data_IF_521412991952
#
_entry.id   IF_521412991952
#
_cell.length_a   1.000
_cell.length_b   1.000
_cell.length_c   1.000
_cell.angle_alpha   90.00
_cell.angle_beta   90.00
_cell.angle_gamma   90.00
#
_symmetry.space_group_name_H-M   'P 1'
#
loop_
_entity.id
_entity.type
_entity.pdbx_description
1 polymer ?
#
# COMPACT_ATOMS: atom_id res chain seq x y z
N UNK A 1 56.63 20.07 33.34
CA UNK A 1 56.13 20.32 32.10
C UNK A 1 55.31 19.08 32.07
N UNK A 2 53.88 19.15 32.55
CA UNK A 2 52.83 17.90 32.60
C UNK A 2 52.05 18.23 31.63
N UNK A 3 51.70 17.21 30.31
CA UNK A 3 50.95 16.94 29.41
C UNK A 3 49.23 16.48 30.12
N UNK A 4 48.47 16.96 30.14
CA UNK A 4 47.03 16.86 30.39
C UNK A 4 46.47 15.72 29.41
N UNK A 5 46.61 14.48 29.03
CA UNK A 5 45.57 13.82 28.45
C UNK A 5 43.98 13.86 28.71
N UNK A 6 43.46 14.39 27.59
CA UNK A 6 42.65 14.35 27.42
C UNK A 6 41.16 12.98 27.34
N UNK A 7 41.02 12.70 28.23
CA UNK A 7 40.03 11.59 28.23
C UNK A 7 38.72 11.76 27.56
N UNK A 8 38.35 11.11 26.54
CA UNK A 8 37.14 11.58 25.50
C UNK A 8 35.96 10.84 26.65
N UNK A 9 35.24 11.41 27.20
CA UNK A 9 34.08 10.91 27.92
C UNK A 9 32.87 9.86 26.64
N UNK A 10 32.93 8.51 26.28
CA UNK A 10 32.08 8.15 25.59
C UNK A 10 30.75 8.27 26.24
N UNK A 11 29.97 9.12 25.58
CA UNK A 11 28.74 9.59 26.22
C UNK A 11 28.04 8.34 26.20
N UNK A 12 27.39 7.40 26.60
CA UNK A 12 26.19 6.45 26.74
C UNK A 12 25.09 7.19 26.41
N UNK A 13 25.01 7.11 25.34
CA UNK A 13 23.35 7.62 24.98
C UNK A 13 22.56 6.98 25.45
N UNK A 14 21.95 7.59 26.18
CA UNK A 14 20.60 7.26 27.76
C UNK A 14 19.33 7.55 26.59
N UNK A 15 18.96 6.39 26.28
CA UNK A 15 17.73 6.34 25.42
C UNK A 15 16.86 6.48 26.47
N UNK A 16 16.51 7.99 26.10
CA UNK A 16 15.31 8.41 26.85
C UNK A 16 14.17 7.86 27.20
N UNK A 17 13.52 7.17 28.08
CA UNK A 17 13.02 6.67 28.39
C UNK A 17 11.67 6.97 28.12
N UNK A 18 10.93 7.12 26.98
CA UNK A 18 9.62 7.95 26.86
C UNK A 18 8.62 7.30 28.13
N UNK A 19 7.54 7.82 28.54
CA UNK A 19 6.77 7.33 29.33
C UNK A 19 5.90 6.57 28.56
N UNK A 20 5.79 4.77 29.24
CA UNK A 20 5.01 4.03 28.31
C UNK A 20 3.58 4.58 28.14
N UNK A 21 3.27 4.97 27.20
CA UNK A 21 1.52 5.12 26.75
C UNK A 21 0.92 4.26 26.36
N UNK A 22 1.34 2.90 26.34
CA UNK A 22 0.59 2.05 25.69
C UNK A 22 1.46 0.54 26.65
N UNK A 23 0.30 -0.15 26.98
CA UNK A 23 1.16 -1.63 27.66
C UNK A 23 -0.03 -2.84 27.03
N UNK A 24 0.36 -4.23 27.16
CA UNK A 24 -0.29 -5.21 27.06
C UNK A 24 -0.30 -6.05 28.47
N UNK A 25 -1.63 -6.20 29.06
CA UNK A 25 -1.72 -6.67 30.44
C UNK A 25 -2.18 -8.53 30.45
N UNK A 26 -2.05 -9.15 31.21
CA UNK A 26 -3.12 -10.23 31.45
C UNK A 26 -2.42 -11.70 30.32
N UNK A 27 -1.20 -11.36 29.18
CA UNK A 27 -0.79 -12.12 28.29
C UNK A 27 0.46 -12.86 28.89
N UNK A 28 0.88 -13.70 28.38
CA UNK A 28 1.67 -14.66 28.60
C UNK A 28 3.64 -13.94 28.57
N UNK A 29 3.38 -12.98 28.24
CA UNK A 29 4.87 -12.08 28.30
C UNK A 29 4.74 -10.94 27.31
N UNK A 30 5.63 -9.76 27.12
CA UNK A 30 5.56 -8.45 26.85
C UNK A 30 4.96 -8.55 25.59
N UNK A 31 4.67 -8.95 24.64
CA UNK A 31 4.31 -8.91 23.49
C UNK A 31 2.53 -9.51 23.43
N UNK A 32 2.32 -9.84 24.43
CA UNK A 32 0.88 -10.35 24.55
C UNK A 32 -0.07 -9.66 25.75
N UNK A 33 -1.19 -9.43 25.47
CA UNK A 33 -2.29 -9.18 26.78
C UNK A 33 -3.49 -8.38 25.97
N UNK A 34 -4.46 -7.73 27.05
CA UNK A 34 -4.99 -6.71 26.71
C UNK A 34 -4.47 -5.43 26.42
N UNK A 35 -5.12 -4.19 25.26
CA UNK A 35 -4.73 -3.61 25.20
C UNK A 35 -5.27 -2.57 26.23
N UNK A 36 -4.00 -1.48 26.47
CA UNK A 36 -4.33 -0.55 27.78
C UNK A 36 -3.47 1.05 27.04
N UNK A 37 -4.28 1.70 27.63
CA UNK A 37 -3.59 3.35 26.87
C UNK A 37 -3.34 3.81 28.51
N UNK A 38 -2.96 4.50 28.53
CA UNK A 38 -2.46 5.61 29.74
C UNK A 38 -3.04 6.90 29.46
N UNK A 39 -4.14 6.97 30.49
CA UNK A 39 -4.91 8.22 29.79
C UNK A 39 -5.54 9.08 31.25
N UNK A 40 -4.61 10.29 31.51
CA UNK A 40 -4.85 11.12 33.03
C UNK A 40 -4.17 10.42 34.22
N UNK A 41 -2.98 9.93 34.04
CA UNK A 41 -2.65 8.96 35.45
C UNK A 41 -2.90 7.59 35.62
N UNK A 42 -4.25 7.32 34.84
CA UNK A 42 -5.04 6.10 34.98
C UNK A 42 -4.73 4.96 33.54
N UNK A 43 -4.26 3.73 33.47
CA UNK A 43 -4.81 2.80 32.89
C UNK A 43 -6.08 2.68 31.99
N UNK A 44 -6.64 2.67 30.82
CA UNK A 44 -8.16 2.62 30.23
C UNK A 44 -7.73 1.21 29.08
N UNK A 45 -8.60 0.12 29.22
CA UNK A 45 -8.98 -0.40 28.29
C UNK A 45 -9.26 -0.14 26.91
N UNK A 46 -8.63 -0.83 25.71
CA UNK A 46 -8.97 -0.42 24.42
C UNK A 46 -10.52 -0.83 23.62
N UNK A 47 -11.12 -0.91 23.63
CA UNK A 47 -12.62 -1.82 22.64
C UNK A 47 -12.15 -2.33 21.68
N UNK A 48 -12.30 -2.85 20.92
CA UNK A 48 -12.50 -4.07 19.95
C UNK A 48 -12.78 -2.88 18.28
N UNK A 49 -13.69 -2.60 18.65
CA UNK A 49 -14.32 -1.99 18.19
C UNK A 49 -13.72 -0.25 17.53
N UNK A 50 -13.02 0.21 18.32
CA UNK A 50 -12.65 1.40 18.28
C UNK A 50 -10.24 1.30 17.89
N UNK A 51 -10.10 -0.55 17.77
CA UNK A 51 -8.56 -0.78 17.40
C UNK A 51 -8.81 -1.31 16.25
N UNK A 52 -8.30 -1.51 15.17
CA UNK A 52 -7.79 -1.85 14.19
C UNK A 52 -6.15 -2.61 13.82
N UNK A 53 -6.29 -3.37 12.64
CA UNK A 53 -4.90 -3.92 12.44
C UNK A 53 -3.72 -2.86 12.72
N UNK A 54 -4.34 -1.58 11.73
CA UNK A 54 -3.16 -0.60 11.80
C UNK A 54 -2.64 -0.38 13.27
N UNK A 55 -3.77 0.20 13.92
CA UNK A 55 -3.50 0.58 15.22
C UNK A 55 -2.65 -0.90 15.82
N UNK A 56 -3.25 -1.68 16.26
CA UNK A 56 -2.12 -3.10 16.39
C UNK A 56 -0.72 -3.13 15.57
N UNK A 57 -0.22 -2.70 14.47
CA UNK A 57 0.57 -2.36 13.98
C UNK A 57 1.90 -1.30 14.49
N UNK A 58 1.46 -0.14 15.14
CA UNK A 58 1.68 0.88 15.90
C UNK A 58 1.94 0.28 17.25
N UNK A 59 0.79 -0.75 18.20
CA UNK A 59 1.70 -0.80 19.42
C UNK A 59 2.46 -1.95 19.53
N UNK A 60 2.00 -3.08 19.13
CA UNK A 60 3.64 -4.22 18.68
C UNK A 60 4.95 -3.07 18.34
N UNK A 61 5.10 -2.20 17.53
CA UNK A 61 6.14 -1.61 16.97
C UNK A 61 6.81 -0.98 18.33
N UNK A 62 5.49 0.20 19.18
CA UNK A 62 6.13 0.82 20.08
C UNK A 62 6.68 0.23 21.32
N UNK A 63 6.03 -1.24 21.71
CA UNK A 63 6.37 -2.19 22.60
C UNK A 63 7.75 -2.95 22.12
N UNK A 64 8.32 -2.71 20.51
CA UNK A 64 9.41 -3.40 20.23
C UNK A 64 8.85 -5.10 20.61
N UNK A 65 7.78 -5.68 19.97
CA UNK A 65 7.60 -6.72 19.29
C UNK A 65 7.24 -6.69 17.94
N UNK A 66 7.03 -7.52 17.11
CA UNK A 66 7.27 -7.81 15.47
C UNK A 66 5.55 -7.93 15.29
N UNK A 67 5.68 -8.00 14.20
CA UNK A 67 3.74 -7.42 13.15
C UNK A 67 3.04 -8.56 14.59
N UNK A 68 1.62 -7.61 14.48
CA UNK A 68 0.58 -8.65 15.14
C UNK A 68 0.17 -9.83 14.15
N UNK A 69 0.33 -10.70 15.10
CA UNK A 69 -0.32 -12.41 15.10
C UNK A 69 -1.64 -12.68 15.23
N UNK A 70 -2.40 -12.11 16.58
CA UNK A 70 -3.59 -12.06 16.84
C UNK A 70 -3.92 -10.86 17.02
N UNK A 71 -5.80 -10.67 17.11
CA UNK A 71 -6.43 -9.61 17.09
C UNK A 71 -7.53 -9.85 17.42
N UNK A 72 -7.87 -10.24 18.86
CA UNK A 72 -9.10 -11.18 19.03
C UNK A 72 -10.20 -10.29 20.58
N UNK A 73 -11.14 -9.91 20.57
CA UNK A 73 -12.23 -9.71 21.85
C UNK A 73 -11.66 -10.66 22.66
N UNK A 74 -11.44 -9.93 24.04
CA UNK A 74 -11.60 -10.82 24.91
C UNK A 74 -10.89 -12.06 25.16
N UNK A 75 -9.68 -11.99 24.39
CA UNK A 75 -8.61 -12.84 24.49
C UNK A 75 -7.62 -13.06 25.98
N UNK A 76 -7.69 -12.34 26.41
CA UNK A 76 -6.91 -11.71 27.50
C UNK A 76 -7.73 -11.27 28.99
N UNK A 77 -9.38 -11.95 28.90
CA UNK A 77 -10.04 -11.09 29.88
C UNK A 77 -11.07 -10.18 29.59
N UNK A 78 -12.34 -9.79 30.76
CA UNK A 78 -12.26 -8.62 30.94
C UNK A 78 -11.64 -7.66 31.54
N UNK A 79 -11.85 -6.55 31.00
CA UNK A 79 -10.52 -5.70 31.69
C UNK A 79 -11.41 -4.70 32.90
N UNK A 80 -10.70 -4.94 34.41
CA UNK A 80 -11.73 -3.98 35.11
C UNK A 80 -10.86 -2.59 34.86
N UNK A 81 -11.95 -1.44 34.96
CA UNK A 81 -11.55 -0.20 34.81
C UNK A 81 -11.99 0.74 34.41
N UNK A 82 -11.83 1.76 33.66
CA UNK A 82 -11.89 2.84 32.81
C UNK A 82 -11.62 2.13 31.05
N UNK A 83 -12.48 2.16 30.38
CA UNK A 83 -12.49 2.71 28.75
C UNK A 83 -12.21 3.36 28.36
N UNK A 84 -11.03 3.31 27.22
CA UNK A 84 -10.69 4.85 26.83
C UNK A 84 -12.10 4.67 25.58
N UNK A 85 -11.78 6.06 25.53
CA UNK A 85 -13.28 6.47 25.04
C UNK A 85 -13.44 7.57 23.46
N UNK A 86 -12.31 7.10 22.66
CA UNK A 86 -11.80 7.54 21.44
C UNK A 86 -11.97 6.12 20.61
N UNK A 87 -12.21 6.28 19.15
CA UNK A 87 -11.33 5.45 18.52
C UNK A 87 -10.13 5.83 18.05
N UNK A 88 -8.87 4.72 17.58
CA UNK A 88 -8.07 5.55 17.18
C UNK A 88 -7.53 5.58 15.52
N UNK A 89 -7.47 5.94 14.91
CA UNK A 89 -6.85 6.59 13.73
C UNK A 89 -5.18 5.86 13.08
N UNK A 90 -5.06 5.05 13.45
CA UNK A 90 -3.38 5.25 12.76
C UNK A 90 -3.28 4.93 11.07
N UNK A 91 -1.89 5.02 10.37
CA UNK A 91 -1.80 4.83 9.40
C UNK A 91 -0.55 3.67 9.23
N UNK A 92 -0.27 3.45 10.69
CA UNK A 92 0.56 2.21 10.38
C UNK A 92 2.00 2.57 10.73
N UNK A 93 2.43 3.60 10.83
CA UNK A 93 3.62 4.66 10.35
C UNK A 93 3.93 5.06 11.23
N UNK A 94 3.57 5.41 12.47
CA UNK A 94 3.24 6.23 13.58
C UNK A 94 4.28 5.02 14.43
N UNK A 95 4.72 6.04 15.48
CA UNK A 95 5.97 5.11 16.19
C UNK A 95 5.57 5.18 17.83
N UNK A 96 4.23 5.92 17.97
CA UNK A 96 3.51 6.16 19.36
C UNK A 96 1.93 6.18 19.44
N UNK A 97 1.44 5.08 19.97
CA UNK A 97 0.10 4.98 19.63
C UNK A 97 -0.76 6.23 19.37
N UNK A 98 -0.33 7.09 21.06
CA UNK A 98 -0.64 8.46 21.10
C UNK A 98 -0.49 9.37 20.11
N UNK A 99 0.71 9.21 18.96
CA UNK A 99 0.54 10.24 17.59
C UNK A 99 -0.31 9.78 17.17
N UNK A 100 -0.99 8.77 16.74
CA UNK A 100 -2.47 8.47 16.09
C UNK A 100 -3.24 9.13 15.90
N UNK A 101 -4.06 9.59 14.89
CA UNK A 101 -5.82 10.51 15.02
C UNK A 101 -6.24 9.84 15.85
N UNK A 102 -7.23 10.63 16.50
CA UNK A 102 -8.50 10.48 16.93
C UNK A 102 -9.78 10.74 17.01
N UNK A 103 -10.63 9.86 16.81
CA UNK A 103 -12.13 10.50 16.16
C UNK A 103 -13.04 10.07 17.57
N UNK A 104 -14.51 10.39 17.48
CA UNK A 104 -14.65 10.52 18.93
C UNK A 104 -15.91 9.33 18.24
N UNK A 105 -15.78 8.44 19.24
CA UNK A 105 -16.83 6.91 19.11
C UNK A 105 -18.00 6.75 18.69
N UNK A 106 -18.28 6.18 17.29
CA UNK A 106 -19.36 6.25 16.75
C UNK A 106 -20.39 5.24 17.64
N UNK A 107 -20.12 4.49 18.31
CA UNK A 107 -20.78 3.78 19.37
C UNK A 107 -20.85 3.80 20.86
N UNK A 108 -21.89 3.84 21.64
CA UNK A 108 -21.27 4.65 22.62
C UNK A 108 -21.25 3.49 23.94
N UNK A 109 -20.99 2.27 23.58
CA UNK A 109 -21.24 1.12 24.48
C UNK A 109 -19.85 0.12 24.51
N UNK A 110 -18.97 0.77 24.99
CA UNK A 110 -17.92 -0.40 25.40
C UNK A 110 -18.10 -1.06 26.86
N UNK A 111 -18.62 -2.29 26.54
CA UNK A 111 -18.74 -3.17 28.01
C UNK A 111 -17.57 -3.33 28.44
N UNK A 112 -17.02 -3.51 29.41
CA UNK A 112 -15.59 -4.66 29.87
C UNK A 112 -15.40 -5.78 29.44
N UNK A 113 -16.09 -6.57 28.62
CA UNK A 113 -16.01 -7.69 28.22
C UNK A 113 -15.47 -7.52 26.69
N UNK A 114 -15.22 -6.35 26.01
CA UNK A 114 -14.96 -6.35 24.58
C UNK A 114 -14.18 -5.33 24.79
N UNK A 115 -13.31 -5.68 25.76
CA UNK A 115 -11.88 -5.33 25.35
C UNK A 115 -10.78 -5.93 24.81
N UNK A 116 -10.23 -5.69 23.87
CA UNK A 116 -9.32 -5.81 22.53
C UNK A 116 -7.56 -6.27 23.33
N UNK A 117 -7.70 -8.22 22.55
CA UNK A 117 -6.95 -8.79 23.29
C UNK A 117 -5.61 -8.78 21.87
N UNK A 118 -4.40 -8.76 21.90
CA UNK A 118 -3.38 -8.55 21.16
C UNK A 118 -2.15 -9.52 21.27
N UNK A 119 -2.00 -10.22 20.28
CA UNK A 119 -0.60 -10.93 20.36
C UNK A 119 0.27 -10.35 19.00
N UNK A 120 1.18 -9.85 19.66
CA UNK A 120 1.95 -9.57 18.66
C UNK A 120 2.99 -10.52 18.53
N UNK A 121 3.91 -10.75 17.61
CA UNK A 121 5.21 -11.75 17.33
C UNK A 121 6.20 -11.11 18.38
N UNK A 122 6.86 -12.22 18.64
CA UNK A 122 8.24 -11.83 19.97
C UNK A 122 9.10 -11.45 18.86
N UNK A 123 9.98 -10.38 19.40
CA UNK A 123 11.31 -10.06 18.69
C UNK A 123 11.83 -11.15 18.56
N UNK A 124 12.61 -11.80 16.68
CA UNK A 124 13.51 -13.14 17.01
C UNK A 124 14.14 -12.92 17.48
N UNK A 125 14.75 -14.39 18.06
CA UNK A 125 16.14 -14.41 19.05
C UNK A 125 17.03 -14.79 18.25
N UNK A 126 16.38 -15.21 16.50
CA UNK A 126 17.50 -15.74 15.88
C UNK A 126 17.23 -14.20 14.57
N UNK A 127 18.96 -14.40 14.21
CA UNK A 127 18.76 -13.76 12.67
C UNK A 127 19.65 -14.14 12.06
N UNK A 128 19.80 -14.02 10.59
CA UNK A 128 20.73 -14.42 9.75
C UNK A 128 21.74 -13.20 9.05
N UNK A 129 22.80 -12.83 9.19
CA UNK A 129 23.48 -12.10 8.98
C UNK A 129 24.55 -12.04 7.58
N UNK A 130 25.30 -11.19 7.14
CA UNK A 130 25.90 -11.20 5.73
C UNK A 130 25.61 -11.96 4.73
N UNK A 131 24.27 -12.13 4.79
CA UNK A 131 23.86 -13.15 2.91
C UNK A 131 22.92 -11.89 2.44
N UNK A 132 23.25 -10.39 2.56
CA UNK A 132 22.67 -9.61 1.53
C UNK A 132 20.82 -9.75 1.66
N UNK A 133 20.15 -10.54 2.64
CA UNK A 133 19.03 -10.72 2.50
C UNK A 133 18.36 -11.29 4.05
N UNK A 134 17.69 -10.97 4.67
CA UNK A 134 17.33 -11.72 5.53
C UNK A 134 16.89 -13.09 6.07
N UNK A 135 16.53 -13.81 4.71
CA UNK A 135 16.83 -15.15 4.93
C UNK A 135 17.88 -15.73 4.27
N UNK A 136 19.19 -15.52 4.21
CA UNK A 136 20.22 -15.77 4.05
C UNK A 136 21.58 -15.28 5.25
N UNK A 137 22.26 -16.00 5.19
CA UNK A 137 23.65 -15.52 6.34
C UNK A 137 24.04 -16.82 7.13
N UNK A 138 24.81 -16.40 7.29
CA UNK A 138 25.13 -17.08 9.08
C UNK A 138 24.51 -16.79 10.35
N UNK A 139 24.32 -17.58 10.86
CA UNK A 139 22.84 -18.43 12.06
C UNK A 139 23.50 -17.21 13.60
N UNK A 140 23.11 -16.32 13.71
CA UNK A 140 23.17 -16.14 14.99
C UNK A 140 22.21 -16.14 15.88
N UNK A 141 22.25 -16.27 16.66
CA UNK A 141 20.94 -16.39 18.34
C UNK A 141 21.35 -15.31 19.22
N UNK A 142 20.62 -14.21 19.69
CA UNK A 142 20.84 -13.59 20.79
C UNK A 142 20.36 -14.58 22.38
N UNK A 143 21.37 -14.83 22.49
CA UNK A 143 21.84 -15.17 24.02
C UNK A 143 22.60 -14.62 25.38
N UNK A 144 21.86 -14.35 26.47
CA UNK A 144 22.72 -13.53 27.48
C UNK A 144 23.12 -11.92 27.27
N UNK A 145 22.37 -11.83 26.11
CA UNK A 145 22.38 -9.74 26.47
C UNK A 145 23.22 -9.58 24.72
N UNK A 146 23.63 -10.48 23.55
CA UNK A 146 24.83 -10.74 23.03
C UNK A 146 23.90 -11.56 21.73
N UNK A 147 24.47 -10.94 20.55
CA UNK A 147 24.29 -11.91 19.47
C UNK A 147 25.65 -13.01 19.44
N UNK A 148 25.06 -14.15 19.28
CA UNK A 148 26.11 -15.21 18.76
C UNK A 148 26.11 -16.38 17.87
N UNK A 149 27.33 -16.24 17.10
CA UNK A 149 27.56 -17.43 16.12
C UNK A 149 26.71 -18.91 16.75
N UNK A 150 25.55 -19.60 15.78
CA UNK A 150 25.15 -20.75 16.30
C UNK A 150 26.10 -21.68 15.51
N UNK A 151 26.26 -22.62 16.04
CA UNK A 151 27.64 -24.09 15.21
C UNK A 151 26.27 -24.99 15.17
N UNK A 152 26.71 -26.16 14.30
CA UNK A 152 25.94 -27.52 14.54
C UNK A 152 27.31 -28.34 13.97
N UNK A 153 26.66 -29.63 14.06
CA UNK A 153 27.71 -30.91 13.90
C UNK A 153 27.33 -30.67 12.08
N UNK A 154 27.98 -31.46 11.38
CA UNK A 154 27.68 -31.28 9.94
C UNK A 154 26.83 -32.20 9.67
N UNK A 155 26.38 -33.31 10.59
CA UNK A 155 25.38 -34.18 10.03
C UNK A 155 24.10 -33.52 10.28
N UNK A 156 23.87 -32.31 11.47
CA UNK A 156 22.58 -31.79 12.13
C UNK A 156 22.54 -30.65 11.84
N UNK A 157 23.55 -30.02 10.13
CA UNK A 157 23.35 -28.19 9.73
C UNK A 157 21.89 -28.20 9.19
N UNK A 158 21.87 -29.30 8.62
CA UNK A 158 20.23 -29.33 7.61
C UNK A 158 19.06 -28.96 8.73
N UNK A 159 19.14 -29.84 10.04
CA UNK A 159 17.94 -30.04 10.80
C UNK A 159 17.60 -28.26 11.17
N UNK A 160 18.98 -28.14 11.51
CA UNK A 160 18.78 -26.23 12.68
C UNK A 160 18.77 -25.43 11.71
N UNK A 161 19.39 -25.43 10.05
CA UNK A 161 19.03 -24.49 9.36
C UNK A 161 17.30 -24.56 8.89
N UNK A 162 16.81 -25.89 8.73
CA UNK A 162 15.54 -26.00 8.37
C UNK A 162 14.51 -25.10 9.77
N UNK A 163 14.85 -25.66 11.33
CA UNK A 163 14.16 -24.45 12.10
C UNK A 163 14.55 -23.37 12.00
N UNK A 164 15.36 -22.45 11.83
CA UNK A 164 16.23 -21.34 11.38
C UNK A 164 15.37 -20.66 10.41
N UNK A 165 14.90 -21.08 9.52
CA UNK A 165 14.06 -20.57 7.74
C UNK A 165 12.88 -20.24 8.16
N UNK A 166 12.38 -21.49 8.78
CA UNK A 166 10.50 -21.63 9.38
C UNK A 166 10.85 -20.58 10.49
N UNK A 167 11.42 -20.58 11.52
CA UNK A 167 11.15 -19.36 12.37
C UNK A 167 10.75 -18.41 12.08
N UNK A 168 11.63 -17.77 11.22
CA UNK A 168 12.22 -16.66 10.46
C UNK A 168 11.04 -16.33 8.95
N UNK A 169 10.11 -16.86 8.92
CA UNK A 169 9.00 -17.00 7.95
C UNK A 169 10.01 -17.31 6.11
N UNK A 170 11.16 -17.74 6.38
CA UNK A 170 11.80 -17.35 5.30
C UNK A 170 11.71 -18.94 4.37
N UNK A 171 10.60 -19.47 4.76
CA UNK A 171 10.41 -20.83 4.01
C UNK A 171 11.07 -21.85 3.97
N UNK A 172 11.49 -23.14 3.45
CA UNK A 172 12.53 -24.00 3.32
C UNK A 172 13.82 -23.55 3.59
N UNK A 173 14.71 -24.63 3.73
CA UNK A 173 15.99 -24.62 3.89
C UNK A 173 16.53 -25.22 2.01
N UNK A 174 17.15 -24.45 1.55
CA UNK A 174 17.69 -24.67 -0.31
C UNK A 174 18.95 -25.31 -0.07
N UNK A 175 20.00 -24.56 1.28
CA UNK A 175 21.32 -25.37 1.45
C UNK A 175 21.78 -24.69 2.57
N UNK A 176 22.95 -25.13 2.93
CA UNK A 176 23.54 -25.18 3.52
C UNK A 176 25.02 -25.22 3.51
N UNK A 177 25.80 -23.76 4.13
CA UNK A 177 26.97 -23.53 3.65
C UNK A 177 28.32 -23.79 4.96
N UNK A 178 29.39 -23.94 5.50
CA UNK A 178 29.83 -23.96 6.03
C UNK A 178 30.09 -22.61 6.60
N UNK A 179 29.62 -22.12 7.43
CA UNK A 179 30.23 -20.88 7.87
C UNK A 179 31.27 -20.15 7.94
N UNK A 180 31.89 -19.43 7.88
CA UNK A 180 33.02 -18.47 8.34
C UNK A 180 33.86 -18.99 9.61
N UNK A 181 34.98 -18.94 9.18
CA UNK A 181 35.78 -19.59 10.03
C UNK A 181 35.79 -19.42 11.99
N UNK A 182 34.70 -18.68 12.17
CA UNK A 182 34.19 -18.71 13.70
C UNK A 182 33.68 -19.30 14.59
N UNK A 183 33.86 -20.03 15.04
CA UNK A 183 33.41 -21.11 15.61
C UNK A 183 32.10 -20.38 17.06
N UNK A 184 30.99 -21.13 17.01
CA UNK A 184 29.40 -20.61 17.43
C UNK A 184 29.08 -21.99 18.67
N UNK A 185 28.07 -21.29 19.45
CA UNK A 185 27.41 -22.19 20.55
C UNK A 185 27.06 -23.62 19.59
N UNK A 186 27.29 -24.80 20.20
CA UNK A 186 26.45 -26.14 19.58
C UNK A 186 25.01 -25.96 19.44
N UNK A 187 24.14 -26.35 18.62
CA UNK A 187 22.63 -26.76 18.86
C UNK A 187 22.46 -27.76 18.23
N UNK A 188 21.81 -28.44 18.73
CA UNK A 188 20.74 -30.14 17.81
C UNK A 188 19.66 -30.26 17.98
N UNK A 189 18.90 -30.26 16.44
CA UNK A 189 17.87 -29.79 16.70
C UNK A 189 17.33 -31.39 15.99
N UNK A 190 16.51 -31.68 16.22
CA UNK A 190 15.48 -33.37 15.93
C UNK A 190 14.73 -32.85 14.65
N UNK A 191 14.30 -31.22 14.50
CA UNK A 191 13.34 -31.47 13.22
C UNK A 191 11.92 -30.61 13.11
N UNK A 192 11.23 -31.37 14.56
CA UNK A 192 9.86 -30.73 14.44
C UNK A 192 10.06 -29.78 15.44
N UNK A 193 10.70 -29.02 15.63
CA UNK A 193 10.86 -27.81 16.36
C UNK A 193 10.53 -26.60 15.65
N UNK A 194 10.17 -25.55 16.49
CA UNK A 194 9.46 -24.44 15.65
C UNK A 194 10.46 -23.35 16.00
N UNK A 195 11.13 -23.19 16.94
CA UNK A 195 11.90 -22.07 17.53
C UNK A 195 13.53 -22.94 17.42
N UNK A 196 14.21 -22.01 17.71
CA UNK A 196 15.97 -22.56 17.83
C UNK A 196 16.10 -22.76 19.61
N UNK A 197 15.03 -21.95 20.24
CA UNK A 197 15.63 -22.13 21.56
C UNK A 197 14.82 -23.37 21.60
N UNK A 198 13.91 -24.44 20.91
CA UNK A 198 14.09 -25.72 21.69
C UNK A 198 14.71 -26.63 21.23
N UNK A 199 15.64 -26.61 20.54
CA UNK A 199 16.60 -26.87 20.21
C UNK A 199 17.95 -27.48 21.37
N UNK A 200 18.29 -28.67 21.66
CA UNK A 200 19.22 -28.66 22.30
C UNK A 200 20.37 -27.81 22.41
N UNK A 201 20.90 -27.17 23.50
CA UNK A 201 22.31 -26.48 23.45
C UNK A 201 23.74 -27.93 23.99
N UNK A 202 24.48 -27.43 22.95
CA UNK A 202 25.84 -28.28 23.06
C UNK A 202 27.01 -27.73 24.05
N UNK A 203 27.70 -27.89 24.23
CA UNK A 203 28.49 -27.36 25.88
C UNK A 203 29.97 -27.02 24.72
N UNK A 204 30.18 -28.13 23.47
CA UNK A 204 31.25 -27.70 22.41
C UNK A 204 30.92 -26.80 21.27
N UNK A 205 32.15 -25.93 20.87
CA UNK A 205 32.13 -25.06 19.97
C UNK A 205 32.24 -25.69 18.69
N UNK A 206 31.19 -25.52 17.40
CA UNK A 206 30.84 -26.35 16.39
C UNK A 206 31.59 -25.05 15.30
N UNK A 207 31.98 -25.51 14.34
CA UNK A 207 31.70 -24.60 13.35
C UNK A 207 30.86 -23.99 12.79
N UNK A 208 30.65 -21.87 12.81
CA UNK A 208 29.44 -21.70 12.33
C UNK A 208 28.32 -21.91 11.24
N UNK A 209 27.57 -21.92 11.18
CA UNK A 209 27.05 -22.65 9.91
C UNK A 209 25.53 -21.21 8.81
N UNK A 210 25.72 -21.29 8.27
CA UNK A 210 25.19 -20.45 6.92
C UNK A 210 23.96 -20.82 6.25
N UNK A 211 22.90 -20.35 6.68
CA UNK A 211 21.49 -20.91 6.07
C UNK A 211 21.05 -20.25 5.01
N UNK A 212 20.48 -20.55 3.60
CA UNK A 212 20.38 -19.99 2.46
C UNK A 212 18.70 -20.86 2.60
N UNK A 213 17.30 -19.85 2.79
CA UNK A 213 16.10 -20.37 2.99
C UNK A 213 15.51 -19.97 1.42
N UNK A 214 14.32 -20.44 1.20
CA UNK A 214 13.74 -20.38 -0.30
C UNK A 214 13.16 -19.53 -0.53
N UNK A 215 12.43 -18.32 0.47
CA UNK A 215 12.44 -16.91 -0.08
C UNK A 215 13.09 -16.14 0.16
N UNK A 216 14.39 -16.15 -0.73
CA UNK A 216 15.48 -14.99 -0.26
C UNK A 216 15.19 -13.79 -0.95
N UNK A 217 14.14 -14.08 -2.27
CA UNK A 217 14.17 -12.52 -2.74
C UNK A 217 12.78 -11.96 -2.51
N UNK A 218 12.91 -10.52 -1.88
CA UNK A 218 11.80 -9.63 -1.52
C UNK A 218 11.15 -9.84 -2.68
N UNK A 219 9.09 -9.42 -2.24
CA UNK A 219 8.27 -9.81 -2.95
C UNK A 219 8.50 -8.21 -3.88
N UNK A 220 8.56 -8.66 -5.57
CA UNK A 220 8.32 -7.38 -6.08
C UNK A 220 7.07 -6.90 -6.06
N UNK A 221 7.26 -5.24 -6.43
CA UNK A 221 6.17 -4.37 -6.39
C UNK A 221 5.86 -4.56 -7.67
N UNK A 222 4.31 -4.40 -8.22
CA UNK A 222 3.56 -4.35 -9.80
C UNK A 222 3.05 -2.94 -9.56
N UNK A 223 3.18 -1.88 -10.46
CA UNK A 223 2.65 -0.64 -10.35
C UNK A 223 2.24 -0.41 -12.42
N UNK A 224 0.69 0.01 -12.45
CA UNK A 224 0.60 0.88 -13.51
C UNK A 224 0.45 2.13 -13.50
N UNK A 225 1.22 2.75 -14.66
CA UNK A 225 0.89 4.22 -15.41
C UNK A 225 0.28 4.33 -16.83
N UNK A 226 -0.45 4.92 -16.76
CA UNK A 226 -1.30 5.06 -18.11
C UNK A 226 -0.38 6.61 -18.65
N UNK A 227 -1.03 6.69 -19.80
CA UNK A 227 -0.77 7.89 -20.76
C UNK A 227 -1.30 9.57 -20.11
N UNK A 228 -1.86 9.54 -19.36
CA UNK A 228 -2.22 10.78 -18.95
C UNK A 228 -1.74 10.76 -17.59
N UNK A 229 -0.55 10.50 -16.89
CA UNK A 229 0.57 10.38 -16.05
C UNK A 229 -0.33 9.72 -14.41
N UNK A 230 -1.88 8.72 -14.67
CA UNK A 230 -1.75 8.41 -13.05
C UNK A 230 -1.04 7.15 -12.70
N UNK A 231 -0.92 7.05 -11.62
CA UNK A 231 0.36 6.03 -11.25
C UNK A 231 -0.65 5.52 -10.00
N UNK A 232 -1.08 3.83 -10.73
CA UNK A 232 -1.87 2.87 -9.41
C UNK A 232 -1.01 2.05 -8.92
N UNK A 233 -0.96 1.42 -7.60
CA UNK A 233 0.22 0.52 -6.89
C UNK A 233 -1.57 -0.31 -6.43
N UNK A 234 -1.45 -1.50 -6.35
CA UNK A 234 -2.10 -2.41 -5.79
C UNK A 234 -3.13 -3.13 -6.54
N UNK A 235 -4.34 -3.98 -5.63
CA UNK A 235 -5.24 -4.87 -6.00
C UNK A 235 -6.15 -4.18 -7.26
N UNK A 236 -6.21 -2.68 -7.32
CA UNK A 236 -6.91 -2.35 -7.95
C UNK A 236 -6.94 -0.95 -8.78
N UNK A 237 -6.48 -1.69 -9.72
CA UNK A 237 -5.45 -0.74 -10.79
C UNK A 237 -6.38 0.28 -11.42
N UNK A 238 -5.59 1.79 -12.18
CA UNK A 238 -6.62 2.75 -12.70
C UNK A 238 -7.09 1.98 -14.03
N UNK A 239 -8.81 2.48 -14.28
CA UNK A 239 -9.18 2.22 -15.38
C UNK A 239 -8.22 2.74 -16.73
N UNK A 240 -7.59 1.79 -17.85
CA UNK A 240 -7.07 2.27 -18.90
C UNK A 240 -8.17 2.53 -19.76
N UNK A 241 -7.75 3.71 -20.79
CA UNK A 241 -9.37 3.87 -21.59
C UNK A 241 -8.41 3.39 -22.90
N UNK A 242 -9.61 2.92 -23.73
CA UNK A 242 -9.01 1.87 -25.12
C UNK A 242 -8.31 3.00 -26.21
N UNK A 243 -7.21 2.36 -26.80
CA UNK A 243 -6.23 3.19 -27.39
C UNK A 243 -5.17 3.74 -27.12
N UNK A 244 -5.18 4.25 -25.78
CA UNK A 244 -4.41 4.61 -25.04
C UNK A 244 -3.16 3.69 -24.53
N UNK A 245 -1.87 4.10 -24.55
CA UNK A 245 -0.81 3.36 -23.62
C UNK A 245 -0.49 3.55 -22.43
N UNK A 246 -0.11 2.25 -22.01
CA UNK A 246 -0.16 1.92 -20.32
C UNK A 246 1.38 1.55 -20.79
N UNK A 247 1.32 2.10 -19.37
CA UNK A 247 3.49 0.49 -19.28
C UNK A 247 2.65 0.19 -17.65
N UNK A 248 3.10 -1.13 -17.40
CA UNK A 248 3.39 -2.19 -16.23
C UNK A 248 4.41 -2.11 -15.67
N UNK A 249 4.71 -1.70 -14.55
CA UNK A 249 6.30 -1.40 -14.15
C UNK A 249 6.33 -2.43 -12.80
N UNK A 250 7.27 -3.37 -12.99
CA UNK A 250 7.73 -4.38 -12.01
C UNK A 250 8.79 -4.14 -10.99
N UNK A 251 8.96 -3.76 -10.02
CA UNK A 251 9.96 -3.19 -9.37
C UNK A 251 10.04 -3.83 -8.16
N UNK A 252 11.82 -3.88 -7.71
CA UNK A 252 12.32 -4.47 -6.26
C UNK A 252 13.00 -3.94 -5.48
N UNK A 253 13.10 -3.88 -4.29
CA UNK A 253 14.00 -3.33 -3.29
C UNK A 253 15.43 -3.72 -3.67
N UNK A 254 16.51 -3.21 -3.34
CA UNK A 254 17.85 -3.13 -3.82
C UNK A 254 18.34 -4.12 -3.18
N UNK A 255 18.60 -5.76 -3.47
CA UNK A 255 19.10 -6.51 -3.04
C UNK A 255 20.18 -7.41 -3.99
N UNK A 256 20.25 -8.44 -4.29
CA UNK A 256 21.07 -9.12 -5.33
C UNK A 256 21.20 -8.22 -6.43
N UNK A 257 22.30 -8.44 -7.23
CA UNK A 257 22.43 -7.74 -8.44
C UNK A 257 21.88 -8.41 -9.30
N UNK A 258 21.40 -7.88 -10.84
CA UNK A 258 20.91 -8.90 -11.60
C UNK A 258 19.75 -9.55 -11.74
N UNK A 259 19.18 -10.84 -12.33
CA UNK A 259 17.98 -11.05 -12.28
C UNK A 259 16.94 -10.99 -13.47
N UNK A 260 15.82 -11.07 -13.28
CA UNK A 260 14.82 -10.68 -14.48
C UNK A 260 13.31 -10.45 -14.15
N UNK A 261 12.54 -9.89 -14.86
CA UNK A 261 11.13 -9.72 -14.47
C UNK A 261 10.58 -10.56 -15.43
N UNK A 262 9.45 -11.30 -15.21
CA UNK A 262 8.30 -11.96 -15.82
C UNK A 262 7.26 -11.20 -16.04
N UNK A 263 6.18 -10.75 -16.58
CA UNK A 263 5.13 -10.45 -16.50
C UNK A 263 4.17 -11.42 -16.98
N UNK A 264 3.37 -12.17 -16.51
CA UNK A 264 2.23 -12.67 -16.64
C UNK A 264 0.75 -12.22 -16.72
N UNK A 265 -0.04 -12.54 -17.56
CA UNK A 265 -1.33 -12.53 -17.69
C UNK A 265 -1.73 -13.43 -17.68
N UNK A 266 -3.24 -13.48 -16.79
CA UNK A 266 -4.13 -14.82 -16.51
C UNK A 266 -4.94 -14.88 -17.81
N UNK A 267 -5.02 -13.87 -18.91
CA UNK A 267 -5.94 -13.86 -19.86
C UNK A 267 -5.52 -14.76 -21.49
N UNK A 268 -4.09 -14.49 -21.19
CA UNK A 268 -3.14 -15.82 -22.06
C UNK A 268 -2.17 -16.59 -21.71
N UNK A 269 -1.38 -17.62 -22.00
CA UNK A 269 -0.25 -17.92 -21.66
C UNK A 269 1.08 -16.87 -22.51
N UNK A 270 0.65 -15.74 -22.45
CA UNK A 270 1.87 -14.82 -22.74
C UNK A 270 2.70 -14.44 -21.68
N UNK A 271 4.07 -14.69 -21.51
CA UNK A 271 4.73 -14.08 -20.35
C UNK A 271 5.79 -13.11 -21.37
N UNK A 272 5.87 -11.99 -20.86
CA UNK A 272 6.90 -10.89 -21.52
C UNK A 272 8.23 -10.72 -20.49
N UNK A 273 9.28 -10.80 -20.88
CA UNK A 273 10.15 -11.15 -20.20
C UNK A 273 11.11 -9.72 -20.07
N UNK A 274 11.51 -9.24 -19.16
CA UNK A 274 12.64 -8.26 -19.17
C UNK A 274 14.19 -8.37 -17.85
N UNK A 275 14.87 -7.97 -18.02
CA UNK A 275 16.42 -8.00 -17.34
C UNK A 275 15.66 -6.51 -16.57
N UNK A 276 16.50 -7.05 -14.72
CA UNK A 276 15.91 -5.74 -14.29
C UNK A 276 16.95 -4.94 -14.25
N UNK A 277 16.64 -3.69 -14.41
CA UNK A 277 17.74 -2.72 -14.82
C UNK A 277 17.25 -1.54 -13.73
N UNK A 278 18.40 -1.23 -12.59
CA UNK A 278 18.05 -0.76 -11.40
C UNK A 278 16.95 -1.17 -10.60
N UNK A 279 17.41 -2.18 -10.45
CA UNK A 279 16.25 -3.48 -9.60
C UNK A 279 14.63 -3.05 -10.12
N UNK A 280 14.18 -2.64 -11.65
CA UNK A 280 12.85 -2.38 -12.23
C UNK A 280 12.79 -2.91 -13.76
N UNK A 281 11.75 -3.55 -13.82
CA UNK A 281 11.48 -3.49 -15.33
C UNK A 281 9.94 -2.76 -15.72
N UNK A 282 9.80 -2.44 -17.10
CA UNK A 282 8.97 -1.46 -17.48
C UNK A 282 8.34 -2.10 -18.81
N UNK A 283 7.29 -2.54 -18.76
CA UNK A 283 6.30 -3.32 -19.79
C UNK A 283 5.47 -2.34 -20.90
N UNK A 284 5.72 -1.82 -21.92
CA UNK A 284 5.15 -0.84 -22.72
C UNK A 284 4.44 -1.66 -23.61
N UNK A 285 2.77 -0.97 -23.48
CA UNK A 285 1.76 -1.62 -24.58
C UNK A 285 1.29 0.08 -25.07
N UNK A 286 1.43 -0.09 -26.04
CA UNK A 286 1.17 1.66 -26.96
C UNK A 286 -0.41 1.60 -27.27
N UNK A 287 -1.27 0.80 -27.60
CA UNK A 287 -2.29 0.71 -27.22
C UNK A 287 -3.21 0.06 -26.56
N UNK A 288 -3.99 0.01 -25.61
CA UNK A 288 -5.02 -0.68 -24.58
C UNK A 288 -6.43 -1.57 -25.68
N UNK A 289 -6.17 -2.69 -25.75
CA UNK A 289 -7.86 -3.36 -26.36
C UNK A 289 -8.48 -4.17 -25.38
N UNK A 290 -9.06 -4.91 -25.57
CA UNK A 290 -10.20 -5.57 -24.77
C UNK A 290 -9.24 -7.04 -24.00
N UNK A 291 -8.05 -7.26 -24.76
CA UNK A 291 -7.40 -8.40 -24.72
C UNK A 291 -6.13 -8.12 -23.92
N UNK A 292 -6.31 -6.88 -23.37
CA UNK A 292 -5.01 -6.59 -21.98
C UNK A 292 -6.27 -6.57 -21.00
N UNK A 293 -7.54 -6.23 -20.64
CA UNK A 293 -8.13 -6.40 -19.60
C UNK A 293 -7.98 -8.03 -19.05
N UNK A 294 -7.27 -8.11 -17.55
CA UNK A 294 -7.36 -9.26 -16.91
C UNK A 294 -6.36 -8.63 -15.94
N UNK A 295 -6.15 -9.80 -15.10
CA UNK A 295 -5.14 -9.89 -14.04
C UNK A 295 -3.67 -9.83 -14.20
N UNK A 296 -2.62 -9.08 -14.00
CA UNK A 296 -1.36 -9.45 -13.96
C UNK A 296 -0.69 -9.86 -12.79
N UNK A 297 0.41 -10.42 -12.47
CA UNK A 297 1.62 -10.02 -11.59
C UNK A 297 3.10 -10.70 -12.62
N UNK A 298 3.72 -10.31 -11.58
CA UNK A 298 5.68 -9.73 -12.08
C UNK A 298 6.39 -10.85 -11.00
N UNK A 299 6.66 -11.51 -11.89
CA UNK A 299 7.65 -12.72 -11.14
C UNK A 299 9.18 -12.53 -11.52
N UNK A 300 10.02 -12.08 -10.50
CA UNK A 300 11.11 -11.71 -10.24
C UNK A 300 12.04 -12.90 -10.15
N UNK A 301 13.15 -13.13 -10.88
CA UNK A 301 14.09 -14.40 -10.79
C UNK A 301 15.25 -14.19 -10.57
N UNK A 302 16.26 -15.08 -9.80
CA UNK A 302 17.69 -14.34 -10.28
C UNK A 302 18.63 -15.45 -9.79
N UNK A 303 19.82 -16.06 -10.12
CA UNK A 303 20.23 -17.14 -9.69
C UNK A 303 21.43 -16.53 -8.83
N UNK A 304 21.01 -16.79 -7.47
CA UNK A 304 22.07 -16.83 -6.33
C UNK A 304 22.05 -18.00 -5.33
N UNK A 305 23.28 -17.71 -5.33
CA UNK A 305 24.10 -19.21 -4.43
C UNK A 305 24.30 -20.08 -5.10
N UNK A 306 24.15 -20.43 -6.44
CA UNK A 306 24.42 -21.03 -7.24
C UNK A 306 22.62 -21.85 -7.65
N UNK A 307 21.60 -21.34 -7.05
CA UNK A 307 20.29 -21.71 -7.09
C UNK A 307 19.54 -20.65 -7.95
N UNK A 308 18.10 -21.00 -8.30
CA UNK A 308 17.31 -20.21 -8.88
C UNK A 308 16.51 -20.08 -7.99
N UNK A 309 16.07 -18.73 -7.33
CA UNK A 309 14.90 -17.88 -6.82
C UNK A 309 13.93 -17.39 -7.49
N UNK A 310 12.93 -17.25 -7.01
CA UNK A 310 11.68 -16.67 -7.55
C UNK A 310 10.66 -15.86 -6.69
N UNK A 311 10.42 -14.94 -7.15
CA UNK A 311 9.53 -14.26 -5.81
C UNK A 311 8.39 -13.76 -6.86
N UNK A 312 6.85 -13.69 -6.58
CA UNK A 312 5.89 -13.10 -7.20
C UNK A 312 5.20 -11.92 -6.44
N UNK A 313 4.81 -11.20 -7.05
CA UNK A 313 3.81 -9.48 -6.54
C UNK A 313 2.84 -10.04 -6.71
N UNK A 314 2.30 -9.47 -5.77
CA UNK A 314 0.42 -8.81 -5.65
C UNK A 314 -0.12 -9.13 -7.13
N UNK A 315 -1.54 -9.78 -6.90
CA UNK A 315 -2.13 -9.57 -8.42
C UNK A 315 -2.19 -7.68 -8.90
N UNK A 316 -2.30 -7.10 -9.98
CA UNK A 316 -2.70 -6.44 -10.52
C UNK A 316 -4.07 -6.80 -11.77
N UNK A 317 -5.33 -5.82 -11.46
CA UNK A 317 -6.47 -6.52 -12.30
C UNK A 317 -6.33 -4.97 -12.61
N UNK A 318 -6.59 -5.37 -14.19
CA UNK A 318 -6.58 -4.20 -15.30
C UNK A 318 -8.16 -4.11 -15.92
N UNK A 319 -8.44 -2.81 -15.72
CA UNK A 319 -9.50 -3.11 -16.70
C UNK A 319 -9.79 -1.62 -18.22
N UNK A 320 -10.19 -1.93 -19.07
CA UNK A 320 -10.28 -1.51 -20.34
C UNK A 320 -11.51 -0.80 -20.45
N UNK A 321 -11.50 0.75 -20.64
CA UNK A 321 -12.63 1.38 -20.75
C UNK A 321 -12.52 2.41 -21.89
N UNK A 322 -14.15 2.72 -22.50
CA UNK A 322 -14.36 3.67 -23.44
C UNK A 322 -13.66 4.87 -23.01
N UNK A 323 -12.50 5.72 -24.12
CA UNK A 323 -12.35 6.96 -23.94
C UNK A 323 -13.52 7.80 -23.35
N UNK A 324 -13.62 8.42 -22.21
CA UNK A 324 -14.63 9.90 -22.88
C UNK A 324 -14.53 10.79 -23.71
N UNK A 325 -13.05 11.34 -23.73
CA UNK A 325 -13.18 12.35 -25.05
C UNK A 325 -14.11 11.95 -26.36
N UNK A 326 -14.43 10.94 -26.78
CA UNK A 326 -15.54 10.93 -27.98
C UNK A 326 -16.83 11.56 -27.39
N UNK A 327 -17.52 11.02 -26.53
CA UNK A 327 -18.54 11.31 -25.63
C UNK A 327 -19.09 13.01 -25.57
N UNK A 328 -17.35 13.79 -24.83
CA UNK A 328 -17.62 14.88 -24.89
C UNK A 328 -17.62 15.74 -25.82
N UNK A 329 -16.64 15.46 -26.57
CA UNK A 329 -16.62 16.08 -28.47
C UNK A 329 -18.11 16.15 -28.73
N UNK A 330 -18.60 14.91 -29.10
CA UNK A 330 -20.26 14.76 -29.25
C UNK A 330 -20.98 15.73 -28.97
N UNK A 331 -21.19 15.83 -27.19
CA UNK A 331 -22.03 16.43 -26.66
C UNK A 331 -21.64 18.15 -26.78
N UNK A 332 -20.52 18.77 -26.95
CA UNK A 332 -20.50 20.01 -27.45
C UNK A 332 -21.23 20.13 -28.92
N UNK A 333 -20.26 19.21 -29.59
CA UNK A 333 -21.11 19.42 -31.04
C UNK A 333 -22.64 19.69 -31.34
N UNK A 334 -23.21 19.01 -30.48
CA UNK A 334 -24.66 18.78 -30.54
C UNK A 334 -24.65 20.15 -29.48
N UNK A 335 -24.79 20.76 -28.69
CA UNK A 335 -24.59 21.50 -27.76
C UNK A 335 -24.71 23.25 -29.08
N UNK A 336 -23.43 23.07 -29.67
CA UNK A 336 -23.34 24.54 -30.59
C UNK A 336 -24.13 24.23 -31.53
N UNK A 337 -24.72 22.89 -32.15
CA UNK A 337 -25.26 22.59 -33.39
C UNK A 337 -27.19 22.97 -33.03
N UNK A 338 -27.12 22.90 -31.83
CA UNK A 338 -28.35 23.50 -30.97
C UNK A 338 -28.65 24.63 -31.14
N UNK A 339 -27.32 25.73 -30.22
CA UNK A 339 -27.22 27.14 -30.71
C UNK A 339 -27.40 27.65 -31.78
N UNK A 340 -26.75 27.13 -32.46
CA UNK A 340 -26.71 27.63 -34.20
C UNK A 340 -27.96 27.82 -35.39
N UNK A 341 -29.02 26.55 -34.19
CA UNK A 341 -30.45 26.48 -34.95
C UNK A 341 -31.58 27.46 -34.30
N UNK A 342 -30.97 27.36 -33.03
CA UNK A 342 -31.74 28.76 -32.12
C UNK A 342 -31.37 30.32 -32.53
N UNK A 343 -30.53 30.51 -33.10
CA UNK A 343 -29.52 31.68 -33.25
C UNK A 343 -30.14 31.72 -35.08
N UNK A 344 -30.41 31.11 -35.78
CA UNK A 344 -30.66 31.18 -37.25
C UNK A 344 -32.37 31.06 -37.28
N UNK A 345 -32.51 30.33 -36.41
CA UNK A 345 -34.54 30.79 -36.87
C UNK A 345 -34.62 31.71 -35.51
N UNK A 346 -33.93 32.13 -34.47
CA UNK A 346 -34.31 33.32 -33.96
C UNK A 346 -34.39 34.78 -34.99
N UNK A 347 -33.04 34.88 -35.84
CA UNK A 347 -32.89 35.35 -37.01
C UNK A 347 -34.00 35.79 -37.99
N UNK A 348 -34.48 34.33 -38.24
CA UNK A 348 -35.54 34.50 -39.72
C UNK A 348 -36.72 34.95 -38.86
N UNK A 349 -37.11 34.53 -37.76
CA UNK A 349 -38.43 35.02 -37.39
C UNK A 349 -37.83 36.61 -37.15
N UNK A 350 -37.56 37.44 -36.58
CA UNK A 350 -37.23 38.78 -36.58
C UNK A 350 -37.38 39.84 -37.41
N UNK A 351 -36.74 38.61 -38.98
CA UNK A 351 -36.75 39.19 -40.51
C UNK A 351 -38.10 39.47 -40.55
N UNK A 352 -38.48 38.08 -40.62
CA UNK A 352 -40.08 38.14 -40.97
C UNK A 352 -41.19 39.15 -40.31
N UNK A 353 -40.52 39.53 -38.82
CA UNK A 353 -41.65 40.47 -37.94
C UNK A 353 -41.11 41.51 -38.64
N UNK A 354 -39.91 42.42 -39.18
CA UNK A 354 -39.64 43.38 -39.36
C UNK A 354 -40.36 43.50 -41.08
N UNK A 355 -40.13 42.57 -41.54
CA UNK A 355 -40.94 42.58 -43.08
C UNK A 355 -42.23 43.25 -42.73
N UNK A 356 -43.41 42.07 -42.06
CA UNK A 356 -45.03 42.41 -41.77
C UNK A 356 -44.95 44.03 -41.10
N UNK A 357 -44.31 44.05 -40.08
CA UNK A 357 -44.28 45.80 -40.14
C UNK A 357 -44.05 47.02 -41.29
N UNK A 358 -42.81 46.44 -41.84
CA UNK A 358 -42.87 47.72 -43.28
C UNK A 358 -43.99 47.23 -44.22
N UNK A 359 -44.63 45.95 -43.68
CA UNK A 359 -45.73 45.59 -45.07
C UNK A 359 -47.43 46.58 -44.49
N UNK A 360 -47.10 46.48 -42.89
CA UNK A 360 -48.15 47.39 -42.16
C UNK A 360 -48.15 48.93 -42.83
N UNK A 361 -46.84 49.40 -42.23
CA UNK A 361 -46.60 50.85 -42.51
C UNK A 361 -46.76 51.48 -44.22
N UNK A 362 -46.37 50.45 -45.14
CA UNK A 362 -47.02 50.75 -46.26
C UNK A 362 -48.32 50.59 -46.72
N UNK A 363 -49.07 49.87 -45.84
CA UNK A 363 -50.57 49.99 -46.33
C UNK A 363 -51.25 51.26 -45.62
N UNK A 364 -50.57 51.49 -44.41
CA UNK A 364 -51.23 52.70 -43.45
C UNK A 364 -50.42 53.93 -44.20
N UNK A 365 -49.07 53.79 -45.48
CA UNK A 365 -49.19 55.37 -46.04
C UNK A 365 -50.43 55.35 -46.92
N UNK A 366 -50.64 54.24 -47.53
CA UNK A 366 -51.39 54.11 -49.11
C UNK A 366 -52.75 54.57 -48.47
N UNK A 367 -53.22 54.02 -47.14
CA UNK A 367 -54.54 54.32 -46.51
C UNK A 367 -54.55 56.47 -46.42
N UNK A 368 -53.66 56.36 -45.75
CA UNK A 368 -53.64 58.01 -45.52
C UNK A 368 -53.40 58.98 -46.69
N UNK A 369 -52.83 58.04 -47.93
CA UNK A 369 -52.96 58.90 -49.70
C UNK A 369 -54.42 58.72 -49.82
N UNK A 370 -54.60 57.79 -50.06
CA UNK A 370 -56.40 57.86 -50.29
C UNK A 370 -57.05 58.45 -49.55
N UNK A 371 -57.08 58.98 -48.52
CA UNK A 371 -57.70 59.67 -47.65
C UNK A 371 -57.45 60.96 -48.09
N UNK A 372 -56.59 61.72 -48.44
CA UNK A 372 -55.91 62.67 -49.23
C UNK A 372 -56.19 62.97 -50.52
N UNK A 373 -56.69 62.07 -51.09
CA UNK A 373 -57.11 62.13 -52.88
C UNK A 373 -58.38 62.21 -52.15
N UNK A 374 -59.49 62.06 -51.32
CA UNK A 374 -61.21 62.05 -50.75
C UNK A 374 -61.12 63.14 -50.29
N UNK A 375 -60.13 63.50 -49.45
CA UNK A 375 -60.27 65.11 -49.39
C UNK A 375 -60.32 66.03 -50.41
N UNK A 376 -59.29 66.14 -50.75
CA UNK A 376 -59.14 67.03 -52.89
C UNK A 376 -60.08 66.80 -53.43
N UNK A 377 -60.90 65.51 -54.02
CA UNK A 377 -62.11 65.24 -54.32
C UNK A 377 -63.10 66.21 -54.05
N UNK A 378 -63.50 66.10 -52.41
CA UNK A 378 -64.33 66.64 -51.46
C UNK A 378 -64.12 68.54 -52.08
N UNK A 379 -63.32 68.88 -52.08
CA UNK A 379 -62.59 70.06 -51.83
C UNK A 379 -62.98 70.85 -53.39
N UNK A 380 -62.48 69.63 -54.67
CA UNK A 380 -62.83 70.07 -55.96
C UNK A 380 -64.56 69.90 -55.98
N UNK A 381 -65.44 69.31 -55.49
CA UNK A 381 -66.81 69.45 -55.28
C UNK A 381 -67.50 71.02 -55.03
N UNK A 382 -66.68 70.83 -53.72
CA UNK A 382 -66.87 72.50 -52.76
C UNK A 382 -67.18 73.95 -53.91
N UNK A 383 -66.19 73.28 -54.72
CA UNK A 383 -65.56 74.54 -55.09
C UNK A 383 -66.49 74.34 -56.81
N UNK A 384 -66.76 73.71 -57.30
CA UNK A 384 -68.06 73.86 -58.23
C UNK A 384 -69.77 73.90 -57.76
#
# INVERSE_FOLDING_TARGET
>A
SLTVSSTKLIECSSKSFSPESVRLVDGAGLCSGRVEVKSNQSWASVCEADFDRQDAEVVCRELGCEAPAALQVGLYGEGEGQTWDKEFQCKGKESLLLDCDTSDRKHNTCLPGNAVGLTCSEPDDVRLVGGGSRCAGGVERYDQGEWRTVGAEDWDQEDVAAVVCRQLGCGSTVSVLPGNTTRGFGVHCDGPETVLRECRRRYDLYPGLTAICSNLLVQPDISLTDSMGGVSGGHKGPDVFRGYSFTITCSTQPQYPGGSFFLTFTGSNRTQTQPAVNHSAAFLFPAADDSHQGIYSCVYDNYVFSHNFSSESELLSLTVTASPLPAFIIRHVVVLLILLTAITTSYLYYKVEREREREKERERERERERERERERERERERER
#
